data_IF_851133943003
#
_entry.id   IF_851133943003
#
_cell.length_a   1.000
_cell.length_b   1.000
_cell.length_c   1.000
_cell.angle_alpha   90.00
_cell.angle_beta   90.00
_cell.angle_gamma   90.00
#
_symmetry.space_group_name_H-M   'P 1'
#
loop_
_entity.id
_entity.type
_entity.pdbx_description
1 polymer ?
#
# COMPACT_ATOMS: atom_id res chain seq x y z
N UNK A 1 12.32 4.39 -13.91
CA UNK A 1 10.88 5.14 -13.43
C UNK A 1 10.53 4.71 -12.58
N UNK A 2 9.57 5.25 -11.83
CA UNK A 2 9.61 4.78 -9.97
C UNK A 2 8.07 4.79 -9.91
N UNK A 3 7.62 4.09 -9.44
CA UNK A 3 6.56 3.38 -9.27
C UNK A 3 5.68 3.31 -7.93
N UNK A 4 4.84 4.06 -7.47
CA UNK A 4 4.31 3.55 -5.96
C UNK A 4 3.13 3.12 -5.50
N UNK A 5 2.48 2.43 -4.90
CA UNK A 5 1.52 1.92 -4.46
C UNK A 5 1.01 2.76 -3.36
N UNK A 6 -0.68 2.82 -3.62
CA UNK A 6 -1.35 3.07 -2.44
C UNK A 6 -2.10 2.46 -1.66
N UNK A 7 -2.22 1.94 -0.61
CA UNK A 7 -3.33 0.90 0.28
C UNK A 7 -3.92 1.87 1.33
N UNK A 8 -5.10 1.84 1.31
CA UNK A 8 -6.22 1.78 2.24
C UNK A 8 -6.16 0.81 3.10
N UNK A 9 -6.13 -0.25 4.15
CA UNK A 9 -6.39 -1.50 4.23
C UNK A 9 -6.62 -1.06 6.21
N UNK A 10 -7.67 -2.42 6.04
CA UNK A 10 -8.80 -2.53 7.22
C UNK A 10 -8.75 -3.73 7.94
N UNK A 11 -8.52 -5.08 8.80
CA UNK A 11 -8.69 -6.07 9.15
C UNK A 11 -8.18 -6.90 8.28
N UNK A 12 -7.00 -7.27 7.52
CA UNK A 12 -6.61 -7.63 6.77
C UNK A 12 -5.47 -8.44 6.73
N UNK A 13 -5.39 -9.24 7.89
CA UNK A 13 -4.10 -10.13 8.83
C UNK A 13 -3.81 -10.95 8.14
N UNK A 14 -4.51 -11.68 7.31
CA UNK A 14 -4.45 -12.85 6.66
C UNK A 14 -3.86 -12.80 5.34
N UNK A 15 -4.52 -11.66 4.54
CA UNK A 15 -3.57 -11.18 3.16
C UNK A 15 -2.11 -10.25 3.01
N UNK A 16 -2.79 -9.12 4.09
CA UNK A 16 -1.79 -8.01 3.49
C UNK A 16 0.03 -8.38 3.10
N UNK A 17 0.71 -8.72 4.20
CA UNK A 17 1.48 -9.60 4.15
C UNK A 17 1.90 -10.36 2.70
N UNK A 18 1.09 -11.43 1.90
CA UNK A 18 1.06 -11.38 0.65
C UNK A 18 0.91 -10.71 -0.42
N UNK A 19 0.33 -9.64 -0.11
CA UNK A 19 -0.18 -8.33 -1.12
C UNK A 19 0.87 -7.19 -1.07
N UNK A 20 1.57 -6.72 0.17
CA UNK A 20 2.89 -6.25 0.34
C UNK A 20 3.72 -6.79 -0.35
N UNK A 21 3.96 -8.05 0.16
CA UNK A 21 5.97 -9.06 -1.00
C UNK A 21 5.31 -9.11 -2.36
N UNK A 22 3.93 -9.39 -2.65
CA UNK A 22 4.18 -9.46 -4.23
C UNK A 22 4.13 -8.37 -4.59
N UNK A 23 3.57 -6.91 -4.43
CA UNK A 23 3.63 -6.03 -5.29
C UNK A 23 5.15 -5.50 -5.20
N UNK A 24 5.79 -5.49 -4.33
CA UNK A 24 7.65 -5.36 -4.10
C UNK A 24 8.19 -5.97 -5.15
N UNK A 25 7.54 -7.73 -5.41
CA UNK A 25 8.61 -8.47 -6.25
C UNK A 25 7.94 -8.59 -7.59
N UNK A 26 6.65 -7.41 -7.72
CA UNK A 26 5.82 -6.60 -9.45
C UNK A 26 7.00 -5.78 -9.61
N UNK A 27 7.85 -4.91 -8.74
CA UNK A 27 8.44 -3.97 -9.21
C UNK A 27 7.84 -2.60 -8.87
N UNK A 28 6.88 -2.82 -7.76
CA UNK A 28 6.84 -1.19 -6.94
C UNK A 28 7.84 -0.97 -5.73
N UNK A 29 8.35 0.08 -5.99
CA UNK A 29 9.12 0.75 -5.49
C UNK A 29 9.15 1.02 -3.60
N UNK A 30 7.60 1.00 -3.16
CA UNK A 30 7.66 1.50 -2.18
C UNK A 30 6.07 1.70 -1.88
N UNK A 31 5.52 1.24 -0.62
CA UNK A 31 3.46 1.09 -0.88
C UNK A 31 3.86 2.33 0.67
N UNK A 32 2.67 3.72 0.11
CA UNK A 32 1.69 4.72 0.79
C UNK A 32 1.08 3.61 1.67
N UNK A 33 0.83 3.67 3.00
CA UNK A 33 -0.28 2.78 3.20
C UNK A 33 -1.08 3.47 4.64
N UNK A 34 -2.53 3.23 4.61
CA UNK A 34 -2.99 4.18 5.39
C UNK A 34 -3.72 2.75 6.00
N UNK A 35 -3.20 2.41 7.79
CA UNK A 35 -4.33 1.77 8.05
C UNK A 35 -5.35 2.16 9.10
N UNK A 36 -6.75 1.48 8.33
CA UNK A 36 -7.50 2.43 8.69
C UNK A 36 -8.38 1.76 10.11
N UNK A 37 -7.78 1.75 11.45
CA UNK A 37 -7.84 0.91 12.65
C UNK A 37 -8.22 -0.82 12.53
N UNK A 38 -7.17 -0.81 12.06
CA UNK A 38 -7.28 -2.66 12.02
C UNK A 38 -7.45 -3.00 13.71
N UNK A 39 -8.01 -4.53 13.85
CA UNK A 39 -7.90 -4.80 15.74
C UNK A 39 -7.73 -6.17 15.16
N UNK A 40 -7.15 -6.65 14.35
CA UNK A 40 -6.79 -8.33 13.77
C UNK A 40 -5.04 -8.64 13.96
N UNK A 41 -4.55 -8.15 14.28
CA UNK A 41 -3.05 -7.90 14.01
C UNK A 41 -2.20 -7.65 12.35
N UNK A 42 -3.58 -6.91 11.59
CA UNK A 42 -2.97 -6.23 10.39
C UNK A 42 -1.68 -4.83 11.05
N UNK A 43 -1.90 -4.42 11.44
CA UNK A 43 -1.20 -2.53 12.07
C UNK A 43 0.41 -3.52 12.53
N UNK A 44 0.08 -4.31 13.11
CA UNK A 44 1.87 -5.07 13.64
C UNK A 44 2.12 -5.76 12.69
N UNK A 45 2.18 -6.42 11.21
CA UNK A 45 2.49 -6.69 10.01
C UNK A 45 2.86 -5.33 9.41
N UNK A 46 2.16 -4.61 9.63
CA UNK A 46 3.00 -3.45 8.32
C UNK A 46 3.38 -2.43 9.38
N UNK A 47 3.56 -2.07 10.53
CA UNK A 47 4.83 -1.53 11.12
C UNK A 47 5.89 -2.78 11.14
N UNK A 48 5.93 -3.80 10.95
CA UNK A 48 7.02 -4.41 10.83
C UNK A 48 8.08 -4.93 9.43
N UNK A 49 6.84 -4.01 8.06
CA UNK A 49 7.35 -3.85 7.17
C UNK A 49 7.98 -1.90 6.75
N UNK A 50 7.16 -1.14 7.36
CA UNK A 50 7.82 0.13 7.61
C UNK A 50 9.25 0.24 8.11
N UNK A 51 9.19 -0.63 9.08
CA UNK A 51 11.22 -0.71 9.64
C UNK A 51 12.35 -1.23 8.72
N UNK A 52 11.84 -1.41 7.77
CA UNK A 52 12.41 -2.32 6.19
C UNK A 52 12.22 -0.89 5.49
N UNK A 53 11.90 0.21 5.75
CA UNK A 53 11.99 1.55 4.72
C UNK A 53 10.93 1.03 3.32
N UNK A 54 10.19 -0.36 2.99
CA UNK A 54 9.22 -0.69 2.10
C UNK A 54 8.03 0.13 2.51
N UNK A 55 7.53 0.38 3.29
CA UNK A 55 6.35 1.12 3.43
C UNK A 55 6.56 2.72 4.09
N UNK A 56 5.88 3.30 4.01
CA UNK A 56 5.04 4.29 4.77
C UNK A 56 4.02 4.40 4.82
N UNK A 57 4.18 4.21 6.43
CA UNK A 57 2.83 3.53 7.13
C UNK A 57 2.23 4.91 7.89
N UNK A 58 0.45 4.82 7.86
CA UNK A 58 0.01 6.01 8.19
C UNK A 58 -1.32 5.05 9.19
N UNK A 59 -1.40 5.94 10.76
CA UNK A 59 -2.77 5.41 11.03
C UNK A 59 -4.17 5.92 10.97
N UNK A 60 -4.81 5.90 10.50
CA UNK A 60 -6.51 6.65 10.99
C UNK A 60 -7.33 5.86 11.39
N UNK A 61 -7.44 7.10 13.07
CA UNK A 61 -8.61 6.25 13.71
C UNK A 61 -9.63 6.24 13.48
N UNK A 62 -10.12 7.44 12.45
CA UNK A 62 -11.37 8.22 12.54
C UNK A 62 -12.62 7.02 11.55
N UNK A 63 -13.60 6.85 12.37
CA UNK A 63 -14.38 5.46 11.35
C UNK A 63 -15.44 6.64 10.71
N UNK A 64 -15.04 6.87 9.67
CA UNK A 64 -16.13 8.02 8.90
C UNK A 64 -15.90 7.29 7.54
N UNK A 65 -16.68 8.10 6.25
CA UNK A 65 -16.22 6.87 5.22
C UNK A 65 -15.49 8.31 4.37
N UNK A 66 -14.30 8.56 5.03
CA UNK A 66 -13.41 9.59 4.46
C UNK A 66 -12.35 8.58 3.35
N UNK A 67 -12.18 7.23 3.01
CA UNK A 67 -11.83 6.60 1.83
C UNK A 67 -11.22 7.39 0.88
N UNK A 68 -12.33 8.49 0.06
CA UNK A 68 -11.77 9.37 -0.72
C UNK A 68 -10.96 10.15 -0.86
N UNK A 69 -11.14 10.82 0.40
CA UNK A 69 -10.10 11.50 0.88
C UNK A 69 -8.53 11.76 1.42
N UNK A 70 -8.30 10.29 2.25
CA UNK A 70 -7.47 9.37 2.64
C UNK A 70 -6.69 9.37 1.11
N UNK A 71 -7.45 8.26 0.58
CA UNK A 71 -6.66 7.80 -0.84
C UNK A 71 -6.39 9.13 -1.54
N UNK A 72 -6.62 9.96 -2.25
CA UNK A 72 -6.46 11.30 -2.62
C UNK A 72 -5.19 12.00 -1.92
N UNK A 73 -5.15 12.13 -0.59
CA UNK A 73 -3.81 11.88 0.16
C UNK A 73 -2.51 11.45 -0.29
N UNK A 74 -2.87 10.39 -0.13
CA UNK A 74 -1.96 9.16 -0.52
C UNK A 74 -1.31 9.34 -1.71
N UNK A 75 -1.81 9.19 -2.44
CA UNK A 75 -1.43 9.31 -4.05
C UNK A 75 -0.72 10.80 -4.41
N UNK A 76 -1.04 11.79 -3.81
CA UNK A 76 -0.61 13.21 -3.92
C UNK A 76 0.93 13.08 -3.54
N UNK A 77 0.45 12.36 -1.83
CA UNK A 77 2.00 11.92 -1.62
C UNK A 77 3.05 11.28 -2.30
N UNK A 78 2.68 10.28 -2.76
CA UNK A 78 3.26 9.23 -3.60
C UNK A 78 3.86 10.25 -4.73
N UNK A 79 3.37 11.21 -5.07
CA UNK A 79 3.80 12.30 -6.19
C UNK A 79 4.82 13.18 -5.46
N UNK A 80 4.23 13.55 -4.54
CA UNK A 80 5.20 14.80 -3.97
C UNK A 80 6.71 14.54 -3.64
N UNK A 81 6.35 13.53 -2.44
CA UNK A 81 7.25 13.16 -1.60
C UNK A 81 8.36 12.09 -2.11
N UNK A 82 7.64 10.72 -2.51
CA UNK A 82 8.19 9.84 -3.24
C UNK A 82 8.53 10.08 -4.88
N UNK A 83 8.39 10.87 -5.27
CA UNK A 83 8.65 11.46 -6.85
C UNK A 83 7.92 10.30 -7.57
N UNK A 84 6.87 9.86 -7.58
CA UNK A 84 5.67 8.84 -8.10
C UNK A 84 6.57 9.46 -9.75
N UNK A 85 6.60 8.41 -10.96
CA UNK A 85 6.19 8.27 -11.97
C UNK A 85 4.53 8.10 -12.39
N UNK A 86 4.73 7.00 -11.59
CA UNK A 86 3.51 6.42 -11.57
C UNK A 86 2.90 6.21 -10.45
N UNK A 87 1.00 6.37 -10.19
CA UNK A 87 0.68 5.84 -8.76
C UNK A 87 -0.40 4.77 -9.40
N UNK A 88 -0.20 3.64 -8.07
CA UNK A 88 -1.12 2.56 -8.21
C UNK A 88 -1.60 2.19 -6.61
N UNK A 89 -3.48 2.71 -7.20
CA UNK A 89 -4.11 2.38 -5.91
C UNK A 89 -4.47 1.33 -5.81
N UNK A 90 -4.22 0.45 -4.84
CA UNK A 90 -4.64 -1.31 -4.95
C UNK A 90 -5.69 -1.15 -3.63
N UNK A 91 -6.45 -2.15 -3.71
CA UNK A 91 -7.28 -2.53 -2.05
C UNK A 91 -6.28 -3.82 -1.69
N UNK A 92 -6.75 -4.46 -0.68
CA UNK A 92 -5.51 -5.27 0.18
C UNK A 92 -5.97 -6.54 -0.67
N UNK A 93 -6.92 -7.14 -1.23
CA UNK A 93 -7.19 -8.26 -1.71
C UNK A 93 -6.98 -8.07 -3.35
N UNK A 94 -6.45 -7.39 -3.79
CA UNK A 94 -6.04 -7.18 -5.06
C UNK A 94 -4.29 -7.60 -5.55
N UNK A 95 -4.25 -8.31 -6.50
CA UNK A 95 -3.23 -8.95 -7.16
C UNK A 95 -2.93 -8.48 -8.07
N UNK A 96 -2.30 -7.25 -8.97
CA UNK A 96 -2.24 -6.58 -10.09
C UNK A 96 -0.51 -8.07 -10.69
N UNK A 97 -0.83 -8.62 -11.69
CA UNK A 97 -0.42 -9.65 -12.70
C UNK A 97 0.05 -8.79 -14.15
N UNK A 98 1.48 -8.95 -14.70
CA UNK A 98 1.79 -8.15 -15.95
C UNK A 98 1.34 -9.27 -17.03
N UNK A 99 0.28 -8.72 -18.29
CA UNK A 99 -0.40 -9.24 -19.15
C UNK A 99 0.74 -10.51 -19.78
N UNK A 100 2.47 -10.75 -19.84
CA UNK A 100 3.20 -12.01 -19.46
C UNK A 100 3.89 -11.44 -18.47
N UNK A 101 3.91 -12.86 -18.12
CA UNK A 101 3.69 -13.70 -16.74
C UNK A 101 5.31 -13.43 -16.16
N UNK A 102 5.96 -13.69 -17.55
CA UNK A 102 7.77 -13.32 -17.96
C UNK A 102 8.53 -12.30 -17.40
N UNK A 103 7.76 -10.88 -17.27
CA UNK A 103 7.93 -10.25 -16.92
C UNK A 103 7.91 -9.46 -15.32
N UNK A 104 8.96 -8.71 -15.32
CA UNK A 104 8.17 -7.65 -13.72
C UNK A 104 8.56 -6.50 -14.11
N UNK A 105 7.93 -5.59 -13.54
CA UNK A 105 7.88 -4.02 -13.97
C UNK A 105 9.26 -3.87 -13.30
#
# INVERSE_FOLDING_TARGET
MRIIGTLMVRDEVDIVAAMVEHHLAQGIDRLVVTDNHSLDGTTEVLEAYAETGRIELFHDHEHRKQQRDVVTRMARRARTEHRADWVLNLDADEFLIPVDKSLTV
#
